data_IF_929122972074
#
_entry.id   IF_929122972074
#
_cell.length_a   1.000
_cell.length_b   1.000
_cell.length_c   1.000
_cell.angle_alpha   90.00
_cell.angle_beta   90.00
_cell.angle_gamma   90.00
#
_symmetry.space_group_name_H-M   'P 1'
#
loop_
_entity.id
_entity.type
_entity.pdbx_description
1 polymer ?
#
# COMPACT_ATOMS: atom_id res chain seq x y z
N UNK A 1 -26.85 16.08 20.88
CA UNK A 1 -25.70 15.96 21.17
C UNK A 1 -24.76 16.65 20.09
N UNK A 2 -23.82 17.31 19.97
CA UNK A 2 -23.02 17.17 19.18
C UNK A 2 -21.80 16.18 19.53
N UNK A 3 -21.20 15.71 18.31
CA UNK A 3 -20.47 14.61 18.35
C UNK A 3 -18.89 15.38 18.74
N UNK A 4 -18.75 14.07 19.34
CA UNK A 4 -17.25 14.93 20.21
C UNK A 4 -15.96 14.59 19.09
N UNK A 5 -14.96 15.13 19.25
CA UNK A 5 -13.50 14.93 18.22
C UNK A 5 -13.28 13.28 18.40
N UNK A 6 -13.22 12.87 19.72
CA UNK A 6 -13.16 11.74 20.05
C UNK A 6 -14.02 10.50 19.67
N UNK A 7 -15.20 11.22 19.15
CA UNK A 7 -15.75 9.86 18.75
C UNK A 7 -16.45 10.08 17.03
N UNK A 8 -15.69 11.14 16.30
CA UNK A 8 -15.79 11.14 15.06
C UNK A 8 -14.40 10.89 14.56
N UNK A 9 -13.24 10.65 15.69
CA UNK A 9 -12.19 9.83 15.28
C UNK A 9 -12.13 8.24 15.12
N UNK A 10 -13.19 7.86 16.29
CA UNK A 10 -13.13 6.80 16.60
C UNK A 10 -14.25 5.89 15.53
N UNK A 11 -14.95 6.95 14.90
CA UNK A 11 -15.98 6.20 13.73
C UNK A 11 -15.17 6.28 12.67
N UNK A 12 -14.30 7.21 12.44
CA UNK A 12 -13.15 7.11 11.25
C UNK A 12 -12.37 6.14 11.06
N UNK A 13 -12.13 5.57 11.90
CA UNK A 13 -10.90 4.53 12.33
C UNK A 13 -11.76 3.32 12.06
N UNK A 14 -13.12 2.77 12.32
CA UNK A 14 -13.99 1.54 12.40
C UNK A 14 -14.45 1.93 10.56
N UNK A 15 -14.66 3.34 10.12
CA UNK A 15 -15.05 3.02 8.66
C UNK A 15 -13.63 2.76 7.91
N UNK A 16 -12.22 3.15 7.84
CA UNK A 16 -11.60 3.28 7.26
C UNK A 16 -10.27 1.95 7.55
N UNK A 17 -10.39 1.57 8.81
CA UNK A 17 -9.49 0.52 9.19
C UNK A 17 -9.23 -0.56 8.28
N UNK A 18 -10.31 -1.30 7.74
CA UNK A 18 -10.23 -2.40 6.84
C UNK A 18 -8.84 -1.58 5.40
N UNK A 19 -9.63 -0.73 4.97
CA UNK A 19 -8.90 0.17 3.68
C UNK A 19 -7.53 0.31 3.76
N UNK A 20 -7.40 1.08 4.81
CA UNK A 20 -5.85 1.40 5.36
C UNK A 20 -4.63 -0.09 5.63
N UNK A 21 -5.50 -1.13 6.36
CA UNK A 21 -4.73 -1.95 6.15
C UNK A 21 -4.80 -2.90 5.01
N UNK A 22 -4.96 -2.62 4.07
CA UNK A 22 -4.92 -3.50 2.64
C UNK A 22 -4.25 -2.35 1.71
N UNK A 23 -3.96 -1.31 2.00
CA UNK A 23 -2.98 -0.30 1.57
C UNK A 23 -1.51 -0.58 2.12
N UNK A 24 -1.36 -0.68 3.18
CA UNK A 24 -0.16 -0.97 4.25
C UNK A 24 0.20 -2.10 3.59
N UNK A 25 -0.55 -3.63 3.56
CA UNK A 25 -0.35 -4.56 3.15
C UNK A 25 0.19 -4.65 1.58
N UNK A 26 -0.04 -4.12 0.90
CA UNK A 26 0.60 -3.75 -0.48
C UNK A 26 1.71 -3.14 -0.19
N UNK A 27 1.99 -2.30 0.59
CA UNK A 27 3.55 -1.80 0.15
C UNK A 27 4.04 -1.99 1.11
N UNK A 28 3.77 -2.38 2.33
CA UNK A 28 5.00 -3.18 3.39
C UNK A 28 5.02 -4.74 3.54
N UNK A 29 4.14 -5.64 3.22
CA UNK A 29 3.51 -6.50 2.98
C UNK A 29 2.58 -6.71 4.26
N UNK A 30 2.15 -8.35 4.54
CA UNK A 30 1.45 -8.59 5.71
C UNK A 30 1.99 -8.77 7.14
N UNK A 31 3.46 -9.14 7.13
CA UNK A 31 4.41 -8.91 8.14
C UNK A 31 3.91 -7.53 9.35
N UNK A 32 4.12 -6.46 8.48
CA UNK A 32 4.58 -5.16 8.85
C UNK A 32 3.05 -4.47 8.86
N UNK A 33 2.26 -4.71 8.44
CA UNK A 33 1.18 -4.60 7.60
C UNK A 33 0.21 -3.29 9.06
N UNK A 34 0.09 -4.69 9.71
CA UNK A 34 -0.91 -4.28 11.47
C UNK A 34 -0.08 -2.70 12.04
N UNK A 35 1.26 -3.36 12.53
CA UNK A 35 2.41 -2.78 13.34
C UNK A 35 2.46 -0.53 12.70
N UNK A 36 2.27 -0.62 11.04
CA UNK A 36 2.17 0.19 10.69
C UNK A 36 0.98 1.45 10.82
N UNK A 37 -0.38 0.30 10.57
CA UNK A 37 -1.56 0.69 10.95
C UNK A 37 -1.65 1.46 12.03
N UNK A 38 -1.16 0.47 13.32
CA UNK A 38 -1.33 1.26 14.36
C UNK A 38 -0.83 2.09 14.63
N UNK A 39 0.21 2.35 14.10
CA UNK A 39 1.43 3.36 14.47
C UNK A 39 1.08 4.43 13.87
N UNK A 40 -0.15 4.48 12.83
CA UNK A 40 -0.33 5.72 11.81
C UNK A 40 -1.37 5.86 12.78
N UNK A 41 -2.50 5.17 13.16
CA UNK A 41 -3.68 5.21 13.77
C UNK A 41 -3.48 6.23 15.76
N UNK A 42 -2.14 5.15 16.38
CA UNK A 42 -1.37 6.05 16.94
C UNK A 42 -1.32 7.49 17.45
N UNK A 43 -0.45 8.05 15.91
CA UNK A 43 0.09 9.17 15.71
C UNK A 43 -1.22 10.24 15.45
N UNK A 44 -1.80 9.70 14.71
CA UNK A 44 -3.74 10.46 14.27
C UNK A 44 -4.25 10.90 15.58
N UNK A 45 -4.20 9.74 16.42
CA UNK A 45 -5.06 10.34 17.55
C UNK A 45 -4.20 10.88 18.92
N UNK A 46 -3.00 11.10 19.04
CA UNK A 46 -2.34 11.95 20.08
C UNK A 46 -2.50 13.50 18.95
N UNK A 47 -3.00 13.82 17.94
CA UNK A 47 -2.77 15.12 17.13
C UNK A 47 -4.55 15.31 16.77
N UNK A 48 -5.33 13.91 17.27
CA UNK A 48 -6.80 14.32 16.82
C UNK A 48 -7.67 16.05 16.86
N UNK A 49 -6.95 16.50 18.22
CA UNK A 49 -7.47 17.96 17.82
C UNK A 49 -7.41 19.06 17.01
N UNK A 50 -6.30 18.44 16.28
CA UNK A 50 -5.57 19.54 15.39
C UNK A 50 -6.18 19.19 13.74
N UNK A 51 -7.21 18.47 13.56
CA UNK A 51 -7.62 17.72 12.49
C UNK A 51 -9.17 17.73 12.52
N UNK A 52 -9.83 18.03 11.16
CA UNK A 52 -10.98 17.87 10.79
C UNK A 52 -11.39 16.70 10.72
N UNK A 53 -12.05 15.97 11.18
CA UNK A 53 -12.55 14.41 10.81
C UNK A 53 -13.75 14.18 10.44
N UNK A 54 -14.55 15.65 9.81
CA UNK A 54 -15.46 15.58 9.04
C UNK A 54 -15.46 14.75 7.43
N UNK A 55 -13.97 14.85 7.06
CA UNK A 55 -13.68 14.18 5.56
C UNK A 55 -12.03 13.61 5.86
N UNK A 56 -12.09 12.52 7.09
CA UNK A 56 -11.07 11.86 7.37
C UNK A 56 -9.71 10.76 6.18
N UNK A 57 -10.63 10.37 5.48
CA UNK A 57 -10.17 9.54 4.29
C UNK A 57 -8.90 9.86 3.55
N UNK A 58 -8.65 11.19 3.45
CA UNK A 58 -7.47 11.81 2.78
C UNK A 58 -6.01 11.66 3.87
N UNK A 59 -6.33 11.91 5.00
CA UNK A 59 -5.67 12.02 5.93
C UNK A 59 -5.06 10.99 6.63
N UNK A 60 -6.11 9.92 6.58
CA UNK A 60 -5.45 8.71 7.77
C UNK A 60 -4.74 7.92 6.44
N UNK A 61 -5.06 7.75 5.55
CA UNK A 61 -4.56 7.50 4.13
C UNK A 61 -2.97 7.80 3.56
N UNK A 62 -3.06 9.09 4.12
CA UNK A 62 -1.32 9.69 3.96
C UNK A 62 -0.69 9.63 5.15
N UNK A 63 -1.13 9.63 5.98
CA UNK A 63 -0.71 9.15 7.13
C UNK A 63 -0.13 7.77 7.40
N UNK A 64 -1.13 6.39 7.06
CA UNK A 64 -0.72 5.33 6.80
C UNK A 64 0.52 4.81 5.43
N UNK A 65 0.20 6.14 4.51
CA UNK A 65 1.68 5.69 3.42
C UNK A 65 3.16 6.11 4.27
N UNK A 66 2.57 7.33 4.90
CA UNK A 66 4.27 8.33 5.04
C UNK A 66 4.66 7.15 6.12
N UNK A 67 3.38 6.40 7.25
CA UNK A 67 4.45 5.37 7.88
C UNK A 67 4.83 4.11 7.36
N UNK A 68 4.30 3.77 5.91
CA UNK A 68 4.92 2.58 5.46
C UNK A 68 5.89 3.21 4.83
N UNK A 69 6.40 4.11 4.11
CA UNK A 69 7.40 4.37 3.36
C UNK A 69 8.42 4.75 4.65
N UNK A 70 8.35 5.82 5.75
CA UNK A 70 8.85 5.61 7.00
C UNK A 70 9.74 4.19 7.49
N UNK A 71 8.79 3.14 7.58
CA UNK A 71 9.42 1.66 7.85
C UNK A 71 10.45 1.11 7.06
N UNK A 72 10.00 1.51 5.83
CA UNK A 72 10.52 0.28 4.60
C UNK A 72 12.06 1.59 4.05
N UNK A 73 12.25 2.63 4.63
CA UNK A 73 13.53 3.11 4.48
C UNK A 73 14.79 3.29 5.88
N UNK A 74 14.10 2.37 6.92
CA UNK A 74 14.96 2.52 8.45
C UNK A 74 15.61 1.39 7.40
N UNK A 75 17.04 1.73 8.16
CA UNK A 75 17.85 0.43 8.12
C UNK A 75 17.60 -0.99 7.98
N UNK A 76 17.00 -2.18 7.54
CA UNK A 76 16.75 -3.49 7.92
C UNK A 76 17.91 -4.02 8.66
N UNK A 77 18.06 -3.87 10.17
CA UNK A 77 18.11 -5.21 10.51
C UNK A 77 17.72 -6.18 10.35
N UNK A 78 18.34 -7.19 9.05
CA UNK A 78 18.03 -8.62 8.70
C UNK A 78 16.90 -8.97 9.61
N UNK A 79 15.61 -8.89 9.02
CA UNK A 79 14.35 -9.43 9.04
C UNK A 79 14.18 -10.03 7.84
N UNK A 80 14.74 -11.34 7.96
CA UNK A 80 13.99 -12.21 6.83
C UNK A 80 12.87 -11.84 6.40
N UNK A 81 12.67 -11.89 5.06
CA UNK A 81 11.49 -11.90 4.56
C UNK A 81 10.53 -13.25 4.81
N UNK A 82 9.83 -13.05 5.88
CA UNK A 82 8.40 -14.51 6.33
C UNK A 82 7.74 -14.45 5.26
N UNK A 83 7.99 -14.96 4.64
CA UNK A 83 7.22 -15.34 3.00
C UNK A 83 5.86 -15.96 3.56
N UNK A 84 5.37 -15.31 4.27
CA UNK A 84 4.03 -16.03 4.81
C UNK A 84 2.64 -14.79 3.95
N UNK A 85 2.14 -15.65 3.04
CA UNK A 85 1.21 -14.94 2.42
C UNK A 85 -0.02 -14.95 2.99
N UNK A 86 0.08 -13.62 3.72
CA UNK A 86 -1.54 -12.92 4.20
C UNK A 86 -2.63 -12.74 2.97
N UNK A 87 -3.91 -14.04 3.81
CA UNK A 87 -4.82 -14.11 2.49
C UNK A 87 -5.62 -12.60 2.66
N UNK A 88 -5.51 -12.00 1.50
CA UNK A 88 -5.93 -10.37 1.27
C UNK A 88 -7.23 -11.10 0.54
N UNK A 89 -8.30 -10.84 0.92
CA UNK A 89 -9.75 -10.99 0.62
C UNK A 89 -9.74 -10.10 -0.54
N UNK A 90 -9.48 -10.49 -1.99
CA UNK A 90 -9.59 -9.55 -2.89
C UNK A 90 -10.85 -10.25 -3.55
N UNK A 91 -11.80 -9.70 -3.94
CA UNK A 91 -12.94 -9.47 -4.49
C UNK A 91 -13.04 -10.27 -5.83
N UNK A 92 -11.84 -10.02 -6.62
CA UNK A 92 -11.62 -11.37 -7.89
C UNK A 92 -10.93 -12.51 -7.80
N UNK A 93 -11.68 -13.29 -6.94
CA UNK A 93 -11.46 -14.83 -6.95
C UNK A 93 -12.51 -15.08 -8.10
N UNK A 94 -12.10 -15.65 -9.11
CA UNK A 94 -12.44 -16.82 -10.54
C UNK A 94 -11.89 -17.19 -11.03
N UNK A 95 -10.48 -16.93 -11.53
CA UNK A 95 -9.90 -17.23 -12.86
C UNK A 95 -8.06 -16.93 -12.62
N UNK A 96 -7.86 -16.23 -11.20
CA UNK A 96 -6.55 -16.17 -11.72
C UNK A 96 -5.86 -17.19 -10.74
N UNK A 97 -4.86 -17.90 -11.42
CA UNK A 97 -3.60 -18.49 -10.62
C UNK A 97 -3.01 -17.49 -9.37
N UNK A 98 -3.50 -18.83 -7.82
CA UNK A 98 -2.78 -17.96 -7.05
C UNK A 98 -1.00 -18.24 -6.76
N UNK A 99 -0.75 -18.88 -7.79
CA UNK A 99 1.04 -18.50 -8.01
C UNK A 99 1.50 -17.08 -9.07
N UNK A 100 0.37 -16.86 -9.84
CA UNK A 100 0.39 -15.94 -10.14
C UNK A 100 0.26 -14.47 -9.58
N UNK A 101 -0.65 -14.76 -8.63
CA UNK A 101 -0.86 -13.36 -7.50
C UNK A 101 0.25 -13.26 -6.50
N UNK A 102 0.82 -14.46 -6.28
CA UNK A 102 2.15 -14.05 -5.59
C UNK A 102 3.13 -13.74 -5.94
N UNK A 103 3.39 -14.12 -7.52
CA UNK A 103 4.86 -13.40 -8.55
C UNK A 103 4.52 -12.26 -8.59
N UNK A 104 2.98 -11.23 -8.64
CA UNK A 104 2.18 -10.31 -8.91
C UNK A 104 3.24 -9.52 -7.45
N UNK A 105 2.59 -9.98 -6.52
CA UNK A 105 2.75 -9.42 -4.69
C UNK A 105 4.53 -9.45 -4.79
N UNK A 106 5.32 -10.53 -4.95
CA UNK A 106 6.69 -10.23 -5.06
C UNK A 106 7.20 -9.34 -5.96
N UNK A 107 6.56 -9.11 -7.13
CA UNK A 107 7.36 -8.11 -8.07
C UNK A 107 7.37 -6.71 -7.40
N UNK A 108 6.43 -6.22 -6.70
CA UNK A 108 5.81 -5.42 -6.10
C UNK A 108 6.47 -5.05 -5.30
N UNK A 109 6.72 -6.12 -4.28
CA UNK A 109 8.03 -6.00 -3.07
C UNK A 109 9.22 -5.79 -3.34
N UNK A 110 9.32 -5.69 -4.87
CA UNK A 110 10.81 -5.67 -4.64
C UNK A 110 11.55 -4.16 -6.25
N UNK A 111 9.75 -3.18 -5.96
CA UNK A 111 9.92 -2.05 -6.30
C UNK A 111 10.43 -0.97 -5.19
N UNK A 112 11.62 -0.13 -6.22
CA UNK A 112 11.54 0.97 -4.95
C UNK A 112 10.70 1.45 -4.59
N UNK A 113 10.74 1.81 -2.86
CA UNK A 113 9.24 2.22 -2.27
C UNK A 113 8.46 3.52 -2.62
N UNK A 114 8.83 4.16 -3.95
CA UNK A 114 8.12 5.45 -4.06
C UNK A 114 7.33 4.87 -5.47
N UNK A 115 7.85 4.06 -6.23
CA UNK A 115 7.60 3.49 -6.98
C UNK A 115 6.38 2.48 -6.53
N UNK A 116 6.61 1.81 -5.61
CA UNK A 116 5.23 0.87 -5.03
C UNK A 116 4.39 1.70 -4.21
N UNK A 117 4.55 2.58 -3.73
CA UNK A 117 4.18 3.16 -3.14
C UNK A 117 2.67 4.21 -4.18
N UNK A 118 3.47 4.63 -5.12
CA UNK A 118 2.55 5.24 -6.50
C UNK A 118 1.83 4.14 -6.92
N UNK A 119 2.17 3.22 -6.92
CA UNK A 119 1.26 2.17 -7.94
C UNK A 119 0.36 1.45 -7.01
N UNK A 120 0.73 1.53 -6.10
CA UNK A 120 -0.49 1.20 -4.97
C UNK A 120 -1.62 2.29 -4.94
N UNK A 121 -1.37 3.40 -4.89
CA UNK A 121 -2.30 4.67 -4.70
C UNK A 121 -3.24 4.54 -5.94
N UNK A 122 -2.16 4.55 -7.13
CA UNK A 122 -3.21 4.31 -8.55
C UNK A 122 -4.22 3.54 -8.86
N UNK A 123 -3.26 2.02 -8.61
CA UNK A 123 -4.19 1.26 -9.01
C UNK A 123 -5.34 0.16 -8.21
N UNK A 124 -4.89 0.73 -6.30
CA UNK A 124 -5.65 0.24 -5.43
C UNK A 124 -6.70 0.98 -5.32
N UNK A 125 -6.04 2.28 -5.34
CA UNK A 125 -6.74 3.29 -4.61
C UNK A 125 -7.42 4.25 -5.85
N UNK A 126 -7.07 3.77 -7.18
CA UNK A 126 -8.05 5.06 -8.17
C UNK A 126 -7.52 6.05 -8.21
N UNK A 127 -6.71 6.81 -7.49
CA UNK A 127 -6.43 8.24 -7.49
C UNK A 127 -5.73 8.92 -8.37
N UNK A 128 -6.00 10.22 -8.84
CA UNK A 128 -5.34 11.42 -9.82
C UNK A 128 -3.73 10.69 -9.05
N UNK A 129 -3.31 11.67 -10.59
CA UNK A 129 -1.67 11.84 -10.47
C UNK A 129 -1.29 13.06 -9.20
N UNK A 130 -2.04 13.84 -9.25
CA UNK A 130 -2.60 15.11 -7.87
C UNK A 130 -2.28 15.20 -6.64
N UNK A 131 -3.78 13.78 -6.74
CA UNK A 131 -4.16 13.30 -5.32
C UNK A 131 -2.67 12.22 -4.93
N UNK A 132 -1.71 11.80 -5.79
CA UNK A 132 -0.95 10.46 -5.35
C UNK A 132 -0.09 11.67 -4.89
N UNK A 133 0.18 13.14 -5.79
CA UNK A 133 1.84 14.24 -5.70
C UNK A 133 1.31 14.70 -3.89
N UNK A 134 -0.11 15.07 -3.45
CA UNK A 134 -0.18 15.53 -2.34
C UNK A 134 -0.41 14.37 -1.18
N UNK A 135 -0.32 13.14 -0.92
CA UNK A 135 -0.03 12.08 -0.42
C UNK A 135 1.19 11.65 -0.19
N UNK A 136 1.91 12.07 -1.49
CA UNK A 136 3.73 11.33 -1.32
C UNK A 136 4.80 12.72 -1.24
N UNK A 137 3.96 13.60 -0.80
CA UNK A 137 4.57 15.43 -1.13
C UNK A 137 5.55 15.50 -1.89
N UNK A 138 5.20 15.27 -3.49
CA UNK A 138 5.55 14.79 -4.35
C UNK A 138 5.23 16.14 -5.38
N UNK A 139 6.28 16.45 -6.87
CA UNK A 139 5.33 17.09 -7.66
C UNK A 139 5.12 15.61 -8.51
N UNK A 140 3.72 15.95 -9.46
CA UNK A 140 3.02 15.41 -10.42
C UNK A 140 3.98 14.70 -11.84
N UNK A 141 4.99 15.35 -11.89
CA UNK A 141 5.80 15.00 -12.96
C UNK A 141 6.72 13.76 -12.25
N UNK A 142 6.92 13.71 -11.27
CA UNK A 142 7.59 12.79 -10.61
C UNK A 142 7.03 11.26 -10.43
N UNK A 143 5.70 12.03 -9.78
CA UNK A 143 4.46 10.56 -9.26
C UNK A 143 4.19 10.05 -10.93
N UNK A 144 4.27 10.67 -12.05
CA UNK A 144 4.15 10.01 -13.34
C UNK A 144 5.58 9.29 -14.00
N UNK A 145 6.51 10.04 -13.75
CA UNK A 145 8.13 9.20 -13.44
C UNK A 145 7.70 7.90 -12.87
N UNK A 146 7.38 8.20 -11.57
CA UNK A 146 7.39 6.71 -10.73
C UNK A 146 6.49 5.65 -11.43
N UNK A 147 5.40 6.13 -12.01
CA UNK A 147 4.09 5.12 -12.38
C UNK A 147 4.53 4.38 -13.48
N UNK A 148 5.36 5.20 -14.55
CA UNK A 148 6.13 4.69 -15.31
C UNK A 148 6.96 3.48 -15.50
N UNK A 149 8.02 4.11 -14.75
CA UNK A 149 9.31 3.47 -14.15
C UNK A 149 9.03 2.29 -13.79
N UNK A 150 8.04 2.48 -12.42
CA UNK A 150 7.61 1.18 -11.84
C UNK A 150 6.76 -0.14 -12.45
N UNK A 151 5.31 0.73 -13.48
CA UNK A 151 5.22 -0.53 -14.30
C UNK A 151 6.13 -1.02 -15.36
N UNK A 152 6.90 0.03 -15.66
CA UNK A 152 8.13 -1.41 -16.83
C UNK A 152 8.78 -2.10 -16.07
N UNK A 153 9.40 -1.89 -14.82
CA UNK A 153 10.03 -2.77 -14.09
C UNK A 153 9.08 -4.16 -13.42
N UNK A 154 7.96 -3.60 -13.35
CA UNK A 154 7.02 -5.06 -12.97
C UNK A 154 6.27 -6.01 -14.30
N UNK A 155 6.28 -5.21 -15.09
CA UNK A 155 6.14 -5.98 -16.77
C UNK A 155 7.43 -6.82 -16.67
N UNK A 156 8.48 -6.24 -16.90
CA UNK A 156 10.00 -6.90 -17.45
C UNK A 156 9.90 -7.99 -16.33
N UNK A 157 9.58 -7.61 -14.75
CA UNK A 157 9.59 -9.24 -13.78
C UNK A 157 8.52 -9.97 -14.29
N UNK A 158 7.28 -9.95 -14.82
CA UNK A 158 6.07 -10.49 -14.80
C UNK A 158 6.54 -11.47 -16.26
N UNK A 159 6.76 -10.47 -17.61
CA UNK A 159 7.22 -11.58 -18.33
C UNK A 159 8.11 -12.79 -18.20
N UNK A 160 8.93 -12.56 -17.34
CA UNK A 160 10.40 -13.40 -17.13
C UNK A 160 9.47 -14.52 -16.69
N UNK A 161 8.61 -14.18 -15.85
CA UNK A 161 7.83 -15.51 -14.84
C UNK A 161 7.02 -16.30 -16.05
N UNK A 162 6.06 -15.66 -17.00
CA UNK A 162 5.57 -15.94 -17.74
C UNK A 162 6.40 -16.57 -18.73
N UNK A 163 7.64 -16.59 -19.12
CA UNK A 163 8.02 -17.17 -20.02
C UNK A 163 8.94 -19.00 -19.41
N UNK A 164 9.32 -18.41 -18.48
CA UNK A 164 10.09 -19.24 -17.60
C UNK A 164 8.60 -20.44 -17.05
N UNK A 165 7.43 -19.84 -17.04
CA UNK A 165 6.45 -21.01 -16.74
C UNK A 165 6.09 -21.81 -18.41
N UNK A 166 6.51 -21.18 -18.97
CA UNK A 166 6.04 -21.53 -20.82
C UNK A 166 6.93 -22.52 -21.00
N UNK A 167 8.54 -22.57 -20.39
CA UNK A 167 9.02 -23.85 -20.38
C UNK A 167 9.38 -25.19 -19.70
N UNK A 168 8.83 -25.08 -18.30
CA UNK A 168 8.13 -25.74 -17.65
C UNK A 168 6.90 -26.76 -17.93
N UNK A 169 5.86 -25.90 -18.29
CA UNK A 169 4.78 -26.77 -19.42
C UNK A 169 4.87 -27.50 -20.86
N UNK A 170 6.75 -26.95 -21.47
CA UNK A 170 6.69 -27.79 -22.53
C UNK A 170 7.63 -28.87 -22.01
N UNK A 171 8.11 -29.64 -20.86
CA UNK A 171 8.55 -30.72 -20.66
C UNK A 171 7.84 -31.56 -19.97
#
# INVERSE_FOLDING_TARGET
>A
MAETTSDLFEKAVRLHSRRLLAIARAIVGSAAAEDVLQQAILNLYQHRQRYDWTQPAGLMRRTVVNEALRLLRQPRMSLVADDHPGRADSPVRGMIDDEMIQQVRKAIARLPEHFRAALVLCEYENMSYVQIAEVLDASVPQVKTWLHRGRRQLAEKLKAFADERKLKDAK
#
